data_IF_317755005882
#
_entry.id   IF_317755005882
#
_cell.length_a   1.000
_cell.length_b   1.000
_cell.length_c   1.000
_cell.angle_alpha   90.00
_cell.angle_beta   90.00
_cell.angle_gamma   90.00
#
_symmetry.space_group_name_H-M   'P 1'
#
loop_
_entity.id
_entity.type
_entity.pdbx_description
1 polymer ?
#
# COMPACT_ATOMS: atom_id res chain seq x y z
N UNK A 1 12.62 -14.28 -19.40
CA UNK A 1 12.20 -15.78 -17.93
C UNK A 1 11.12 -15.92 -17.96
N UNK A 2 10.58 -17.03 -17.42
CA UNK A 2 8.84 -17.58 -16.97
C UNK A 2 9.10 -17.72 -15.96
N UNK A 3 7.98 -17.39 -15.37
CA UNK A 3 7.48 -17.40 -13.74
C UNK A 3 6.33 -18.24 -13.68
N UNK A 4 6.53 -19.67 -12.58
CA UNK A 4 4.76 -20.44 -12.84
C UNK A 4 4.21 -19.33 -11.46
N UNK A 5 3.11 -19.47 -11.55
CA UNK A 5 2.21 -18.71 -10.43
C UNK A 5 1.19 -19.50 -9.52
N UNK A 6 2.49 -20.03 -8.59
CA UNK A 6 1.65 -21.13 -7.34
C UNK A 6 1.72 -22.65 -8.02
N UNK A 7 0.75 -23.00 -7.74
CA UNK A 7 0.39 -24.29 -7.93
C UNK A 7 -0.53 -24.27 -9.54
N UNK A 8 -1.12 -23.61 -9.84
CA UNK A 8 -1.45 -22.98 -11.21
C UNK A 8 -1.31 -23.33 -12.21
N UNK A 9 -1.48 -23.50 -13.61
CA UNK A 9 -0.93 -23.93 -14.76
C UNK A 9 -0.78 -22.38 -15.59
N UNK A 10 -0.56 -21.23 -14.54
CA UNK A 10 -0.64 -20.00 -15.08
C UNK A 10 0.92 -19.41 -15.53
N UNK A 11 1.67 -18.86 -16.15
CA UNK A 11 3.01 -18.76 -16.29
C UNK A 11 3.39 -17.20 -16.57
N UNK A 12 3.73 -16.66 -15.92
CA UNK A 12 3.76 -14.93 -16.08
C UNK A 12 5.42 -15.05 -16.71
N UNK A 13 5.26 -13.98 -18.14
CA UNK A 13 6.64 -14.39 -19.09
C UNK A 13 6.80 -12.50 -18.48
N UNK A 14 8.13 -12.83 -18.42
CA UNK A 14 8.68 -11.18 -18.07
C UNK A 14 9.06 -10.99 -19.48
N UNK A 15 8.37 -9.19 -19.40
CA UNK A 15 8.45 -8.31 -20.10
C UNK A 15 9.77 -8.08 -20.68
N UNK A 16 10.06 -6.99 -19.51
CA UNK A 16 11.38 -5.98 -19.44
C UNK A 16 12.18 -6.65 -18.29
N UNK A 17 13.37 -6.57 -18.14
CA UNK A 17 14.35 -6.74 -17.17
C UNK A 17 14.91 -5.57 -16.97
N UNK A 18 15.23 -4.60 -15.87
CA UNK A 18 15.86 -3.98 -15.44
C UNK A 18 16.80 -3.97 -15.09
N UNK A 19 17.38 -4.78 -14.92
CA UNK A 19 18.59 -4.96 -14.02
C UNK A 19 19.41 -5.32 -15.36
N UNK A 20 20.68 -5.27 -14.75
CA UNK A 20 21.80 -5.55 -15.66
C UNK A 20 21.98 -6.97 -14.95
N UNK A 21 22.20 -8.06 -15.80
CA UNK A 21 22.47 -9.35 -15.68
C UNK A 21 24.25 -8.89 -15.09
N UNK A 22 24.48 -9.55 -13.72
CA UNK A 22 25.80 -9.63 -13.39
C UNK A 22 25.95 -8.61 -12.21
N UNK A 23 25.20 -7.65 -12.65
CA UNK A 23 25.30 -6.35 -11.60
C UNK A 23 24.07 -6.33 -10.57
N UNK A 24 23.29 -7.40 -10.34
CA UNK A 24 22.18 -7.27 -10.14
C UNK A 24 22.97 -7.33 -7.93
N UNK A 25 22.00 -6.45 -7.08
CA UNK A 25 22.65 -6.41 -5.84
C UNK A 25 22.92 -7.57 -5.40
N UNK A 26 24.16 -8.10 -4.56
CA UNK A 26 24.60 -9.25 -4.08
C UNK A 26 24.79 -9.14 -3.32
N UNK A 27 24.19 -10.68 -1.95
CA UNK A 27 24.24 -10.80 -0.62
C UNK A 27 25.81 -11.55 -0.33
N UNK A 28 26.54 -11.39 0.54
CA UNK A 28 27.91 -11.94 1.16
C UNK A 28 26.87 -12.62 1.62
N UNK A 29 28.21 -13.45 2.71
CA UNK A 29 28.40 -14.85 3.33
C UNK A 29 27.67 -14.71 4.71
N UNK A 30 27.06 -13.49 4.92
CA UNK A 30 26.84 -12.78 6.45
C UNK A 30 25.26 -12.29 5.47
N UNK A 31 24.55 -13.03 4.83
CA UNK A 31 23.19 -12.08 3.61
C UNK A 31 22.72 -10.46 4.23
N UNK A 32 23.97 -9.60 4.10
CA UNK A 32 24.07 -8.80 4.29
C UNK A 32 24.82 -7.97 2.43
N UNK A 33 24.37 -7.05 2.07
CA UNK A 33 24.71 -6.27 0.96
C UNK A 33 26.78 -5.79 0.97
N UNK A 34 27.20 -6.23 0.37
CA UNK A 34 28.37 -5.83 0.46
C UNK A 34 28.86 -4.55 -0.26
N UNK A 35 29.97 -3.42 0.84
CA UNK A 35 30.42 -2.48 0.04
C UNK A 35 31.02 -2.79 -1.09
N UNK A 36 30.77 -1.68 -1.95
CA UNK A 36 31.77 -1.69 -3.44
C UNK A 36 31.02 -2.78 -4.13
N UNK A 37 30.04 -3.51 -3.73
CA UNK A 37 29.50 -4.31 -4.68
C UNK A 37 28.04 -4.05 -5.16
N UNK A 38 27.42 -3.31 -4.09
CA UNK A 38 26.01 -2.53 -4.58
C UNK A 38 25.45 -1.48 -3.64
N UNK A 39 26.41 -1.54 -2.52
CA UNK A 39 26.18 -0.58 -1.18
C UNK A 39 27.57 0.42 -1.37
N UNK A 40 27.16 1.72 -1.46
CA UNK A 40 27.93 2.66 -1.25
C UNK A 40 28.17 3.19 0.02
N UNK A 41 29.34 2.86 0.59
CA UNK A 41 30.06 3.33 1.91
C UNK A 41 29.65 4.80 2.08
N UNK A 42 30.43 5.66 0.95
CA UNK A 42 30.28 7.08 1.42
C UNK A 42 29.06 7.54 1.27
N UNK A 43 27.74 6.89 0.74
CA UNK A 43 26.55 7.46 0.85
C UNK A 43 25.92 7.40 2.22
N UNK A 44 25.24 8.72 2.50
CA UNK A 44 24.83 8.82 3.79
C UNK A 44 23.71 9.15 3.78
N UNK A 45 22.79 8.83 4.54
CA UNK A 45 21.07 9.28 4.67
C UNK A 45 20.72 10.78 4.27
N UNK A 46 22.02 10.99 4.29
CA UNK A 46 21.57 13.30 4.00
C UNK A 46 21.62 13.33 2.74
N UNK A 47 22.30 12.47 1.96
CA UNK A 47 22.14 12.26 -0.02
C UNK A 47 20.43 11.76 -0.04
N UNK A 48 20.25 12.93 -0.83
CA UNK A 48 18.61 12.82 -0.88
C UNK A 48 18.71 11.51 -2.13
N UNK A 49 19.21 10.88 -2.75
CA UNK A 49 19.51 9.62 -3.55
C UNK A 49 19.67 8.80 -2.74
N UNK A 50 19.77 8.48 -1.70
CA UNK A 50 19.83 7.36 -0.88
C UNK A 50 18.64 7.11 -0.11
N UNK A 51 18.13 5.62 -0.68
CA UNK A 51 17.04 4.94 -0.23
C UNK A 51 16.97 4.55 1.50
N UNK A 52 15.74 4.72 2.21
CA UNK A 52 15.67 4.19 3.44
C UNK A 52 15.65 2.18 3.23
N UNK A 53 15.18 2.10 2.58
CA UNK A 53 14.37 1.03 2.09
C UNK A 53 14.71 0.60 0.78
N UNK A 54 14.72 -0.54 0.66
CA UNK A 54 14.88 -1.66 -1.64
C UNK A 54 14.26 -2.88 -0.90
N UNK A 55 13.38 -3.28 -1.98
CA UNK A 55 13.27 -4.86 -2.61
C UNK A 55 14.54 -5.02 -3.70
N UNK A 56 15.13 -5.63 -3.96
CA UNK A 56 15.77 -6.18 -4.83
C UNK A 56 15.73 -7.32 -5.55
N UNK A 57 15.72 -7.18 -7.24
CA UNK A 57 15.46 -8.13 -7.89
C UNK A 57 13.96 -8.91 -7.51
N UNK A 58 13.01 -8.12 -7.85
CA UNK A 58 11.80 -8.71 -7.81
C UNK A 58 10.89 -8.67 -8.84
N UNK A 59 10.07 -9.82 -9.18
CA UNK A 59 9.25 -9.50 -10.40
C UNK A 59 7.76 -8.97 -9.72
N UNK A 60 7.77 -7.74 -10.67
CA UNK A 60 6.20 -7.07 -10.39
C UNK A 60 5.27 -6.88 -11.32
N UNK A 61 4.57 -7.67 -11.20
CA UNK A 61 3.53 -7.38 -11.84
C UNK A 61 2.12 -6.28 -11.70
N UNK A 62 2.31 -4.78 -12.16
CA UNK A 62 1.55 -3.78 -12.54
C UNK A 62 1.12 -3.64 -13.77
N UNK A 63 0.05 -2.82 -13.86
CA UNK A 63 -1.09 -2.68 -14.80
C UNK A 63 -0.83 -1.99 -15.57
N UNK A 64 0.44 -0.90 -15.57
CA UNK A 64 1.14 -0.12 -16.18
C UNK A 64 2.23 -0.10 -16.53
N UNK A 65 3.22 -0.86 -16.02
CA UNK A 65 4.41 -1.53 -15.84
C UNK A 65 4.44 -2.89 -16.88
N UNK A 66 3.18 -3.13 -16.80
CA UNK A 66 3.43 -4.82 -16.94
C UNK A 66 3.96 -5.82 -16.11
N UNK A 67 4.61 -6.89 -16.57
CA UNK A 67 5.61 -7.63 -15.97
C UNK A 67 7.17 -7.82 -16.00
N UNK A 68 7.56 -7.02 -15.05
CA UNK A 68 8.86 -6.60 -15.30
C UNK A 68 9.66 -7.34 -14.08
N UNK A 69 11.32 -7.36 -14.47
CA UNK A 69 11.71 -7.86 -13.24
C UNK A 69 12.85 -6.52 -13.37
N UNK A 70 12.81 -5.78 -11.42
CA UNK A 70 13.24 -4.15 -11.56
C UNK A 70 13.72 -4.27 -9.43
N UNK A 71 14.27 -3.57 -8.89
CA UNK A 71 14.28 -3.57 -7.65
C UNK A 71 12.80 -2.34 -7.58
N UNK A 72 12.79 -2.31 -6.39
CA UNK A 72 11.85 -1.21 -6.04
C UNK A 72 12.27 -0.41 -4.50
N UNK A 73 12.87 1.19 -4.78
CA UNK A 73 13.10 1.63 -4.14
C UNK A 73 12.71 2.81 -3.19
N UNK A 74 12.39 2.48 -1.24
CA UNK A 74 11.61 3.08 -0.71
C UNK A 74 12.20 4.73 -0.19
N UNK A 75 11.90 5.80 -0.29
CA UNK A 75 11.95 6.54 0.70
C UNK A 75 11.04 7.68 1.64
N UNK A 76 11.07 7.28 2.58
CA UNK A 76 10.40 8.43 3.48
C UNK A 76 8.73 7.78 3.18
N UNK A 77 8.78 6.57 3.17
CA UNK A 77 7.55 5.73 3.41
C UNK A 77 6.68 5.97 1.55
N UNK A 78 7.76 6.14 0.42
CA UNK A 78 6.54 6.11 -0.67
C UNK A 78 7.93 5.56 -1.69
N UNK A 79 7.44 4.95 -2.73
CA UNK A 79 8.30 4.30 -3.85
C UNK A 79 8.60 5.41 -4.45
N UNK A 80 9.94 5.74 -4.50
CA UNK A 80 10.65 6.97 -5.87
C UNK A 80 11.19 6.25 -6.89
N UNK A 81 11.25 5.12 -6.92
CA UNK A 81 11.64 4.40 -8.33
C UNK A 81 11.49 3.19 -8.00
N UNK A 82 11.56 2.81 -9.02
CA UNK A 82 11.52 0.85 -9.76
C UNK A 82 12.63 1.16 -10.87
N UNK A 83 13.12 0.19 -10.82
CA UNK A 83 14.88 -0.22 -11.43
C UNK A 83 15.48 -0.40 -11.26
N UNK A 84 17.25 -0.20 -11.28
CA UNK A 84 17.91 -0.90 -10.71
C UNK A 84 18.71 -0.11 -9.35
N UNK A 85 18.46 -0.49 -8.52
CA UNK A 85 19.36 -0.03 -7.15
C UNK A 85 20.78 -0.71 -6.94
N UNK A 86 21.45 0.70 -6.43
CA UNK A 86 23.43 0.06 -6.04
C UNK A 86 23.90 1.43 -6.19
N UNK A 87 25.25 1.03 -6.32
CA UNK A 87 26.26 1.78 -6.00
C UNK A 87 26.91 2.25 -7.15
N UNK A 88 26.28 3.71 -8.02
CA UNK A 88 26.82 4.46 -8.99
C UNK A 88 28.13 4.48 -9.28
N UNK A 89 29.14 4.40 -8.09
CA UNK A 89 30.48 4.38 -8.52
C UNK A 89 31.21 2.98 -8.87
N UNK A 90 29.98 1.71 -8.41
CA UNK A 90 31.24 0.59 -8.79
C UNK A 90 30.04 -0.12 -9.84
N UNK A 91 28.70 0.51 -10.16
CA UNK A 91 27.67 -0.25 -10.84
C UNK A 91 27.23 0.51 -12.13
N UNK A 92 27.02 -0.12 -13.68
CA UNK A 92 26.24 0.98 -14.24
C UNK A 92 24.94 0.89 -14.22
N UNK A 93 24.55 1.42 -14.80
CA UNK A 93 22.59 1.59 -14.92
C UNK A 93 22.11 1.93 -13.31
N UNK A 94 22.16 2.55 -12.40
CA UNK A 94 21.54 2.83 -11.02
C UNK A 94 20.98 3.64 -11.81
N UNK A 95 19.47 3.67 -11.14
CA UNK A 95 18.46 4.37 -11.87
C UNK A 95 18.25 5.68 -10.89
N UNK A 96 18.40 6.69 -11.22
CA UNK A 96 18.29 8.13 -10.59
C UNK A 96 17.16 8.32 -9.26
N UNK A 97 18.33 8.52 -7.78
CA UNK A 97 17.23 8.32 -7.22
C UNK A 97 17.51 7.00 -5.74
N UNK A 98 17.82 5.99 -6.80
CA UNK A 98 18.17 4.70 -6.26
C UNK A 98 19.46 3.99 -5.71
N UNK A 99 20.32 5.34 -4.93
CA UNK A 99 21.35 4.65 -3.83
C UNK A 99 21.39 4.33 -2.71
N UNK A 100 21.76 2.73 -3.06
CA UNK A 100 22.01 1.93 -2.08
C UNK A 100 23.07 2.51 -1.00
N UNK A 101 22.77 2.90 0.41
CA UNK A 101 24.26 3.72 0.96
C UNK A 101 24.06 2.61 2.27
N UNK A 102 25.07 3.23 3.07
CA UNK A 102 24.98 2.50 4.30
C UNK A 102 23.94 2.26 5.79
N UNK A 103 23.15 3.18 5.57
CA UNK A 103 21.87 3.37 6.12
C UNK A 103 20.77 2.51 5.27
N UNK A 104 20.78 1.93 4.20
CA UNK A 104 19.62 1.64 3.33
C UNK A 104 19.42 -0.24 3.77
N UNK A 105 17.90 -0.31 4.17
CA UNK A 105 17.65 -1.65 4.65
C UNK A 105 17.17 -2.26 3.38
N UNK A 106 17.94 -3.78 3.14
CA UNK A 106 17.58 -4.10 1.83
C UNK A 106 17.39 -5.66 2.01
N UNK A 107 15.93 -5.50 1.44
CA UNK A 107 15.47 -6.88 1.42
C UNK A 107 15.51 -7.64 -0.21
N UNK A 108 15.96 -8.51 0.13
CA UNK A 108 15.70 -10.15 -1.32
C UNK A 108 14.69 -10.29 -1.78
N UNK A 109 14.22 -9.63 -3.08
CA UNK A 109 13.04 -10.37 -3.48
C UNK A 109 13.21 -11.09 -4.22
N UNK A 110 14.31 -11.68 -4.87
CA UNK A 110 14.46 -13.10 -5.99
C UNK A 110 13.41 -14.24 -5.21
N UNK A 111 12.96 -14.35 -6.17
CA UNK A 111 11.59 -15.47 -5.79
C UNK A 111 10.36 -15.03 -5.48
N UNK A 112 10.13 -13.92 -5.20
CA UNK A 112 9.46 -13.28 -4.83
C UNK A 112 8.37 -12.29 -5.91
N UNK A 113 7.18 -11.99 -5.82
CA UNK A 113 6.16 -11.29 -6.81
C UNK A 113 5.98 -10.10 -6.21
N UNK A 114 5.69 -8.83 -6.50
CA UNK A 114 5.32 -7.95 -5.79
C UNK A 114 3.77 -7.30 -6.80
N UNK A 115 2.93 -7.07 -6.77
CA UNK A 115 1.44 -6.70 -7.02
C UNK A 115 1.25 -5.56 -5.67
N UNK A 116 0.64 -4.30 -6.61
CA UNK A 116 -0.48 -2.70 -5.88
C UNK A 116 -0.99 -4.28 -4.55
N UNK A 117 -1.15 -3.62 -3.47
CA UNK A 117 -2.36 -3.85 -2.92
C UNK A 117 -3.55 -3.62 -2.79
N UNK A 118 -4.24 -4.92 -2.60
CA UNK A 118 -5.66 -4.49 -2.53
C UNK A 118 -6.14 -3.64 -1.66
N UNK A 119 -7.35 -2.88 -2.28
CA UNK A 119 -7.97 -1.92 -1.55
C UNK A 119 -9.49 -2.49 -1.42
N UNK A 120 -10.10 -2.53 0.15
CA UNK A 120 -11.27 -3.28 0.06
C UNK A 120 -12.19 -2.01 -0.12
N UNK A 121 -13.33 -2.01 -0.82
CA UNK A 121 -14.12 -0.54 -0.88
C UNK A 121 -15.22 -0.61 0.37
N UNK A 122 -15.29 -1.94 0.81
CA UNK A 122 -16.94 -2.57 1.57
C UNK A 122 -16.70 -3.34 2.87
N UNK A 123 -15.99 -2.23 3.60
CA UNK A 123 -15.83 -3.19 4.91
C UNK A 123 -16.57 -2.18 5.90
N UNK A 124 -16.98 -3.20 6.80
CA UNK A 124 -17.47 -2.74 8.22
C UNK A 124 -16.64 -2.92 9.28
N UNK A 125 -15.82 -1.28 9.92
CA UNK A 125 -15.05 -1.85 10.99
C UNK A 125 -15.90 -2.01 12.35
N UNK A 126 -15.79 -3.12 12.73
CA UNK A 126 -16.38 -4.02 13.61
C UNK A 126 -15.03 -3.92 14.97
N UNK A 127 -14.15 -4.80 14.46
CA UNK A 127 -12.29 -4.98 15.10
C UNK A 127 -11.31 -4.96 15.02
N UNK A 128 -10.38 -4.19 15.45
CA UNK A 128 -9.04 -4.00 14.83
C UNK A 128 -8.50 -4.77 14.26
N UNK A 129 -8.70 -6.16 14.75
CA UNK A 129 -7.73 -7.66 13.80
C UNK A 129 -8.20 -7.71 12.54
N UNK A 130 -9.12 -6.75 12.40
CA UNK A 130 -9.42 -6.75 10.78
C UNK A 130 -8.09 -5.68 10.14
N UNK A 131 -7.43 -5.39 10.77
CA UNK A 131 -6.58 -4.86 9.62
C UNK A 131 -5.34 -5.62 9.83
N UNK A 132 -4.86 -6.68 10.73
CA UNK A 132 -3.96 -7.47 10.61
C UNK A 132 -4.30 -9.20 9.66
N UNK A 133 -5.68 -8.99 9.62
CA UNK A 133 -6.15 -10.11 8.43
C UNK A 133 -6.23 -9.46 7.05
N UNK A 134 -6.39 -8.37 6.89
CA UNK A 134 -6.20 -7.05 5.60
C UNK A 134 -4.81 -7.45 5.23
N UNK A 135 -3.67 -7.36 5.91
CA UNK A 135 -2.24 -7.15 5.41
C UNK A 135 -2.01 -8.78 5.22
N UNK A 136 -1.85 -9.85 5.76
CA UNK A 136 -1.87 -11.00 6.48
C UNK A 136 -2.22 -11.74 4.29
N UNK A 137 -3.29 -10.72 4.12
CA UNK A 137 -4.07 -11.26 2.57
C UNK A 137 -3.61 -10.30 1.15
N UNK A 138 -2.52 -9.26 1.86
CA UNK A 138 -2.41 -8.83 1.03
C UNK A 138 -3.11 -7.27 0.36
N UNK A 139 -4.65 -7.13 0.86
CA UNK A 139 -5.21 -5.75 1.46
C UNK A 139 -4.34 -4.82 2.15
N UNK A 140 -4.17 -4.00 1.37
CA UNK A 140 -3.65 -2.42 2.17
C UNK A 140 -4.17 -1.35 2.59
N UNK A 141 -5.53 -1.07 2.07
CA UNK A 141 -6.20 -0.16 1.75
C UNK A 141 -7.85 -0.80 2.54
N UNK A 142 -8.28 -0.23 3.47
CA UNK A 142 -9.83 -0.64 3.95
C UNK A 142 -10.35 0.63 3.90
N UNK A 143 -12.18 0.99 2.82
CA UNK A 143 -12.66 2.02 3.02
C UNK A 143 -14.32 1.23 3.39
N UNK A 144 -14.61 1.68 4.18
CA UNK A 144 -15.98 1.15 4.85
C UNK A 144 -16.55 1.65 5.96
N UNK A 145 -17.43 1.90 6.70
CA UNK A 145 -17.93 2.05 7.68
C UNK A 145 -18.43 0.97 8.99
N UNK A 146 -18.75 2.01 10.06
CA UNK A 146 -19.10 1.05 11.58
C UNK A 146 -18.31 2.03 12.80
N UNK A 147 -18.33 2.07 14.10
CA UNK A 147 -17.97 2.20 15.16
C UNK A 147 -17.03 1.20 15.63
N UNK A 148 -16.58 0.33 15.07
CA UNK A 148 -16.09 -0.21 16.21
C UNK A 148 -16.74 -1.36 17.14
N UNK A 149 -15.82 -1.90 17.81
CA UNK A 149 -16.63 -2.79 19.43
C UNK A 149 -16.89 -1.63 19.75
N UNK A 150 -16.85 -0.73 20.02
CA UNK A 150 -17.27 -0.01 21.59
C UNK A 150 -18.78 0.57 21.28
N UNK A 151 -19.78 0.50 19.90
CA UNK A 151 -20.80 0.60 19.63
C UNK A 151 -21.54 -0.66 19.45
N UNK A 152 -21.38 -1.72 19.08
CA UNK A 152 -21.54 -3.20 19.07
C UNK A 152 -22.41 -3.08 17.81
N UNK A 153 -23.47 -3.12 17.98
CA UNK A 153 -25.03 -3.07 17.54
C UNK A 153 -25.64 -2.10 16.65
N UNK A 154 -25.35 -0.29 17.04
CA UNK A 154 -25.62 0.45 16.29
C UNK A 154 -25.31 1.35 14.98
N UNK A 155 -23.85 0.69 14.48
CA UNK A 155 -23.51 1.77 13.51
C UNK A 155 -22.20 0.42 12.96
N UNK A 156 -22.58 -0.66 12.11
CA UNK A 156 -21.54 -1.60 11.91
C UNK A 156 -21.15 -1.57 10.09
N UNK A 157 -22.09 -0.06 9.64
CA UNK A 157 -22.19 -0.05 8.35
C UNK A 157 -21.65 1.03 7.83
N UNK A 158 -21.80 1.99 8.55
CA UNK A 158 -21.11 3.74 8.85
C UNK A 158 -20.62 4.11 9.59
N UNK A 159 -20.01 5.29 9.55
CA UNK A 159 -19.57 5.99 10.80
C UNK A 159 -20.41 7.43 10.74
N UNK A 160 -21.76 7.05 11.33
CA UNK A 160 -22.58 8.21 11.61
C UNK A 160 -21.93 9.77 12.30
N UNK A 161 -21.92 10.83 11.40
CA UNK A 161 -21.93 12.07 12.27
C UNK A 161 -20.57 12.26 12.65
N UNK A 162 -20.11 13.82 13.16
CA UNK A 162 -18.97 14.34 13.59
C UNK A 162 -17.93 13.37 14.77
N UNK A 163 -19.23 13.29 15.38
CA UNK A 163 -18.56 12.83 16.91
C UNK A 163 -17.75 11.27 16.33
N UNK A 164 -18.50 10.44 15.73
CA UNK A 164 -18.06 9.06 15.67
C UNK A 164 -17.18 9.26 14.61
N UNK A 165 -16.93 10.06 13.52
CA UNK A 165 -16.01 10.26 12.55
C UNK A 165 -14.39 10.51 13.41
N UNK A 166 -14.48 11.57 14.13
CA UNK A 166 -13.58 11.77 15.42
C UNK A 166 -12.97 10.87 15.81
N UNK A 167 -14.01 10.02 16.37
CA UNK A 167 -13.47 8.86 17.51
C UNK A 167 -12.89 7.02 16.36
N UNK A 168 -13.63 7.32 15.36
CA UNK A 168 -12.91 6.08 14.15
C UNK A 168 -11.59 6.78 13.33
N UNK A 169 -11.19 7.53 13.70
CA UNK A 169 -9.63 8.42 13.36
C UNK A 169 -8.71 8.29 14.26
N UNK A 170 -9.54 8.54 15.22
CA UNK A 170 -8.86 8.46 16.42
C UNK A 170 -7.96 6.64 16.82
N UNK A 171 -8.86 5.86 16.34
CA UNK A 171 -9.00 4.65 16.71
C UNK A 171 -7.93 3.84 15.13
N UNK A 172 -8.23 4.33 14.17
CA UNK A 172 -7.45 4.09 13.09
C UNK A 172 -5.79 4.47 13.09
N UNK A 173 -5.73 5.56 14.24
CA UNK A 173 -4.44 5.89 14.29
C UNK A 173 -3.19 4.98 14.07
N UNK A 174 -3.60 3.81 14.47
CA UNK A 174 -2.07 2.84 14.83
C UNK A 174 -2.48 1.62 14.55
N UNK A 175 -3.29 1.64 13.00
CA UNK A 175 -3.58 0.82 11.91
C UNK A 175 -2.67 0.90 11.27
N UNK A 176 -1.83 -0.65 10.80
CA UNK A 176 -0.98 -0.58 9.96
C UNK A 176 -1.44 -0.51 8.40
N UNK A 177 -2.37 0.10 7.92
CA UNK A 177 -3.33 -0.07 7.03
C UNK A 177 -3.97 1.32 6.71
N UNK A 178 -4.15 1.75 5.46
CA UNK A 178 -5.19 2.90 4.98
C UNK A 178 -6.61 2.37 5.90
N UNK A 179 -6.87 3.96 5.80
CA UNK A 179 -8.27 3.74 5.84
C UNK A 179 -9.34 4.92 5.49
N UNK A 180 -10.55 4.91 5.21
CA UNK A 180 -11.22 5.77 5.05
C UNK A 180 -12.34 5.02 5.53
N UNK A 181 -13.04 5.88 6.30
CA UNK A 181 -14.74 6.03 6.82
C UNK A 181 -15.67 6.82 5.45
N UNK A 182 -16.66 5.52 5.74
CA UNK A 182 -18.09 6.53 4.93
C UNK A 182 -19.19 6.54 6.42
N UNK A 183 -19.77 8.03 5.76
CA UNK A 183 -20.45 8.84 6.28
C UNK A 183 -21.61 8.07 6.51
N UNK A 184 -23.50 8.31 7.04
CA UNK A 184 -24.26 7.89 7.12
C UNK A 184 -24.95 8.62 5.34
N UNK A 185 -25.61 7.74 4.50
CA UNK A 185 -26.05 8.22 3.79
C UNK A 185 -26.96 8.28 3.76
N UNK A 186 -28.01 7.17 4.07
CA UNK A 186 -29.42 7.86 4.82
C UNK A 186 -30.23 8.57 4.81
N UNK A 187 -30.41 9.87 3.93
CA UNK A 187 -31.24 11.19 4.55
C UNK A 187 -31.37 11.59 3.13
N UNK A 188 -32.67 12.27 3.02
CA UNK A 188 -33.27 13.15 2.22
C UNK A 188 -33.05 14.27 2.03
N UNK A 189 -32.32 14.84 2.47
CA UNK A 189 -31.78 16.57 2.81
C UNK A 189 -30.57 16.45 2.87
N UNK A 190 -29.97 17.16 2.11
CA UNK A 190 -28.31 17.86 2.04
C UNK A 190 -27.65 18.00 3.24
N UNK A 191 -28.25 19.17 4.67
CA UNK A 191 -27.57 19.51 5.59
C UNK A 191 -26.55 18.22 6.06
N UNK A 192 -27.26 17.09 6.60
CA UNK A 192 -26.74 15.79 7.51
C UNK A 192 -25.57 15.03 6.45
N UNK A 193 -25.54 15.67 5.10
CA UNK A 193 -25.03 14.58 4.59
C UNK A 193 -23.63 15.54 3.87
N UNK A 194 -23.87 16.67 4.06
CA UNK A 194 -23.01 17.74 4.40
C UNK A 194 -21.87 17.90 5.37
N UNK A 195 -22.58 17.41 6.19
CA UNK A 195 -22.08 17.13 8.11
C UNK A 195 -21.30 16.21 8.15
N UNK A 196 -21.36 15.10 7.37
CA UNK A 196 -20.76 13.81 7.21
C UNK A 196 -19.35 14.14 6.43
N UNK A 197 -19.42 15.08 5.23
CA UNK A 197 -18.17 15.03 4.47
C UNK A 197 -17.63 16.02 5.47
N UNK A 198 -17.96 17.24 5.85
CA UNK A 198 -16.87 17.77 6.47
C UNK A 198 -16.18 17.67 7.92
N UNK A 199 -16.81 16.28 8.17
CA UNK A 199 -16.50 15.26 9.40
C UNK A 199 -15.45 14.84 8.90
N UNK A 200 -14.99 14.63 7.79
CA UNK A 200 -13.81 14.03 7.10
C UNK A 200 -14.41 12.23 6.53
N UNK A 201 -16.13 12.15 6.22
CA UNK A 201 -15.96 10.76 5.68
C UNK A 201 -15.36 11.09 4.11
N UNK A 202 -15.22 9.62 3.67
CA UNK A 202 -14.33 9.74 1.97
C UNK A 202 -15.79 9.53 1.02
N UNK A 203 -16.79 9.16 1.64
CA UNK A 203 -18.43 8.58 1.11
C UNK A 203 -19.15 8.45 1.86
N UNK A 204 -20.67 8.69 1.41
CA UNK A 204 -21.54 8.04 2.28
C UNK A 204 -21.98 6.31 1.76
N UNK A 205 -22.45 5.77 2.64
CA UNK A 205 -23.08 4.43 2.63
C UNK A 205 -24.73 4.69 2.92
N UNK A 206 -25.20 4.16 1.62
CA UNK A 206 -26.84 4.11 1.92
C UNK A 206 -26.93 2.46 2.15
N UNK A 207 -27.98 1.64 3.17
CA UNK A 207 -28.26 0.51 3.15
C UNK A 207 -29.78 0.88 3.23
N UNK A 208 -30.47 -0.24 2.96
CA UNK A 208 -31.60 -0.86 2.35
C UNK A 208 -32.76 -0.99 3.45
N UNK A 209 -31.92 -0.95 5.13
CA UNK A 209 -32.78 -1.50 6.46
C UNK A 209 -32.74 -0.32 6.77
N UNK A 210 -32.19 0.91 6.40
CA UNK A 210 -32.26 2.45 6.93
C UNK A 210 -33.37 3.54 5.75
N UNK A 211 -34.25 2.63 5.12
CA UNK A 211 -34.66 3.36 3.94
C UNK A 211 -33.85 4.45 2.69
N UNK A 212 -33.66 3.20 1.67
CA UNK A 212 -32.68 3.73 0.61
C UNK A 212 -33.90 4.32 -0.53
N UNK A 213 -34.49 5.21 0.42
CA UNK A 213 -35.69 5.76 -0.94
C UNK A 213 -35.14 6.67 -2.19
N UNK A 214 -35.99 6.93 -3.50
CA UNK A 214 -35.52 7.65 -4.71
C UNK A 214 -34.92 9.35 -3.78
N UNK A 215 -35.49 9.78 -2.99
CA UNK A 215 -34.91 10.90 -2.44
C UNK A 215 -33.89 11.12 -1.63
N UNK A 216 -33.11 9.36 -1.01
CA UNK A 216 -32.08 9.37 -0.27
C UNK A 216 -31.17 9.35 -1.07
N UNK A 217 -31.23 8.36 -2.44
CA UNK A 217 -30.24 8.42 -3.73
C UNK A 217 -29.81 9.42 -3.72
N UNK A 218 -30.87 10.42 -4.87
CA UNK A 218 -30.66 11.38 -5.21
C UNK A 218 -30.06 12.45 -4.37
N UNK A 219 -30.26 12.62 -3.50
CA UNK A 219 -29.40 13.33 -2.36
C UNK A 219 -28.08 13.17 -2.17
N UNK A 220 -27.69 11.92 -1.94
CA UNK A 220 -26.24 11.27 -1.94
C UNK A 220 -25.65 11.26 -3.00
N UNK A 221 -26.20 11.38 -4.15
CA UNK A 221 -25.82 11.71 -5.15
C UNK A 221 -24.86 12.94 -5.60
#
# INVERSE_FOLDING_TARGET
DKVRLGDTNLWATIEQDFLTKGDECKFGGGKSVRDGMAQSGTATRDNPNVLDFVITNVMIIDAKLCIIKADIGIRNGRIVGIGQAGNPDTMDNVTPNMIIGASTEVHNGAHLIATAGGIDTHIHFICPQQAQHAIESGVTTLIGGGTGPADGTHATTCTPGAWYMERMFQAAEALPVNVGFFGKGNCSTLDPLREQIEAGALGLKIHEDWGATPAVIDSAL
#
